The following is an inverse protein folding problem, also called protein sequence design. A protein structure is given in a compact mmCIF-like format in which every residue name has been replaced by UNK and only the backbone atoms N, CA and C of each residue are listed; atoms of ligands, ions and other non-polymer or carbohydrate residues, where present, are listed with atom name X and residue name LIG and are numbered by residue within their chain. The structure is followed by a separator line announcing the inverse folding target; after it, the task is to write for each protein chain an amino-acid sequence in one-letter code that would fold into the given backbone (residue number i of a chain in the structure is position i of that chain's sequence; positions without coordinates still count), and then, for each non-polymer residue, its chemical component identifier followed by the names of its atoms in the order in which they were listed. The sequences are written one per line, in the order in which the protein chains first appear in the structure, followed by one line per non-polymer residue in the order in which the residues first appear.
data_IF_256256777136
#
_entry.id   IF_256256777136
#
_cell.length_a   1.000
_cell.length_b   1.000
_cell.length_c   1.000
_cell.angle_alpha   90.00
_cell.angle_beta   90.00
_cell.angle_gamma   90.00
#
_symmetry.space_group_name_H-M   'P 1'
#
loop_
_entity.id
_entity.type
_entity.pdbx_description
1 polymer ?
#
# COMPACT_ATOMS: atom_id res chain seq x y z
N UNK A 1 -9.67 -35.97 -6.06
CA UNK A 1 -9.56 -35.15 -7.10
C UNK A 1 -10.37 -33.91 -7.25
N UNK A 2 -11.47 -33.45 -6.52
CA UNK A 2 -11.93 -31.95 -6.59
C UNK A 2 -11.21 -31.23 -6.15
N UNK A 3 -10.55 -31.63 -4.97
CA UNK A 3 -10.19 -30.20 -4.46
C UNK A 3 -8.76 -29.39 -4.90
N UNK A 4 -8.11 -29.92 -6.32
CA UNK A 4 -7.19 -29.32 -6.59
C UNK A 4 -8.01 -28.79 -8.13
N UNK A 5 -8.92 -29.77 -8.28
CA UNK A 5 -9.72 -28.46 -9.27
C UNK A 5 -10.15 -27.19 -8.77
N UNK A 6 -10.73 -26.99 -7.80
CA UNK A 6 -10.79 -25.55 -7.40
C UNK A 6 -9.64 -24.62 -7.13
N UNK A 7 -9.12 -25.20 -6.21
CA UNK A 7 -8.12 -24.42 -6.37
C UNK A 7 -7.26 -23.57 -7.72
N UNK A 8 -7.45 -24.36 -8.88
CA UNK A 8 -7.15 -24.39 -10.59
C UNK A 8 -8.13 -23.06 -10.79
N UNK A 9 -9.18 -23.52 -10.59
CA UNK A 9 -10.65 -22.29 -11.13
C UNK A 9 -10.41 -20.81 -10.09
N UNK A 10 -9.91 -20.76 -9.15
CA UNK A 10 -9.53 -19.53 -8.80
C UNK A 10 -8.15 -18.89 -9.62
N UNK A 11 -7.39 -19.43 -10.06
CA UNK A 11 -6.42 -18.97 -10.70
C UNK A 11 -6.77 -18.07 -11.78
N UNK A 12 -7.84 -18.99 -12.39
CA UNK A 12 -8.46 -18.14 -13.98
C UNK A 12 -9.18 -16.88 -14.15
N UNK A 13 -9.98 -16.64 -12.88
CA UNK A 13 -10.42 -15.33 -12.54
C UNK A 13 -9.97 -14.20 -11.30
N UNK A 14 -8.45 -14.37 -11.35
CA UNK A 14 -7.81 -13.56 -10.37
C UNK A 14 -7.70 -11.96 -10.48
N UNK A 15 -7.62 -11.63 -12.06
CA UNK A 15 -7.76 -10.40 -12.37
C UNK A 15 -9.58 -9.88 -12.38
N UNK A 16 -10.24 -10.45 -12.72
CA UNK A 16 -11.79 -10.09 -12.54
C UNK A 16 -12.29 -10.13 -10.98
N UNK A 17 -11.65 -10.74 -10.21
CA UNK A 17 -12.29 -10.79 -8.64
C UNK A 17 -11.31 -9.44 -8.24
N UNK A 18 -9.86 -9.12 -8.93
CA UNK A 18 -9.25 -7.72 -8.61
C UNK A 18 -10.63 -6.37 -9.13
N UNK A 19 -10.33 -6.77 -10.08
CA UNK A 19 -11.44 -5.56 -11.30
C UNK A 19 -12.89 -5.30 -9.98
N UNK A 20 -13.64 -6.59 -9.60
CA UNK A 20 -15.18 -6.41 -8.71
C UNK A 20 -14.33 -5.61 -7.44
N UNK A 21 -13.55 -6.37 -6.69
CA UNK A 21 -12.89 -5.25 -5.40
C UNK A 21 -12.73 -4.35 -5.51
N UNK A 22 -11.59 -3.51 -6.66
CA UNK A 22 -11.96 -2.47 -6.99
C UNK A 22 -12.92 -1.54 -7.51
N UNK A 23 -13.90 -1.99 -7.78
CA UNK A 23 -15.29 -1.37 -8.20
C UNK A 23 -16.08 -1.17 -7.23
N UNK A 24 -16.15 -2.63 -6.22
CA UNK A 24 -16.90 -2.34 -4.87
C UNK A 24 -16.53 -1.46 -4.08
N UNK A 25 -15.21 -1.26 -4.28
CA UNK A 25 -14.51 0.15 -3.11
C UNK A 25 -14.29 1.32 -3.95
N UNK A 26 -14.29 1.48 -4.94
CA UNK A 26 -14.13 2.56 -6.03
C UNK A 26 -13.21 3.56 -5.10
N UNK A 27 -11.80 3.21 -4.90
CA UNK A 27 -10.79 4.18 -4.55
C UNK A 27 -10.77 4.94 -5.59
N UNK A 28 -10.23 6.61 -4.80
CA UNK A 28 -9.48 7.44 -5.91
C UNK A 28 -8.35 6.70 -6.68
N UNK A 29 -8.60 6.95 -7.95
CA UNK A 29 -6.85 6.35 -8.40
C UNK A 29 -5.81 7.63 -8.37
N UNK A 30 -5.26 7.60 -8.13
CA UNK A 30 -4.00 8.67 -7.63
C UNK A 30 -2.89 8.48 -8.86
N UNK A 31 -2.50 9.03 -9.69
CA UNK A 31 -1.19 8.41 -10.49
C UNK A 31 0.02 8.85 -9.70
N UNK A 32 1.15 7.61 -9.57
CA UNK A 32 2.79 7.81 -9.61
C UNK A 32 3.11 8.56 -10.40
N UNK A 33 3.10 10.32 -9.76
CA UNK A 33 4.14 11.22 -10.92
C UNK A 33 5.47 10.79 -10.39
N UNK A 34 6.30 12.16 -10.73
CA UNK A 34 7.39 12.15 -10.86
C UNK A 34 7.71 12.80 -9.26
N UNK A 35 6.80 13.67 -8.35
CA UNK A 35 7.10 14.43 -7.24
C UNK A 35 6.95 13.16 -6.22
N UNK A 36 5.64 12.14 -6.32
CA UNK A 36 5.42 11.25 -5.25
C UNK A 36 6.98 10.06 -5.70
N UNK A 37 7.38 10.06 -6.69
CA UNK A 37 8.32 9.25 -7.07
C UNK A 37 9.63 9.40 -6.31
N UNK A 38 9.96 11.27 -6.48
CA UNK A 38 10.99 11.82 -5.49
C UNK A 38 10.81 11.43 -3.97
N UNK A 39 9.91 11.92 -3.24
CA UNK A 39 9.75 11.81 -2.39
C UNK A 39 9.55 10.30 -1.09
N UNK A 40 8.76 9.27 -2.16
CA UNK A 40 8.81 8.57 -1.54
C UNK A 40 10.52 7.30 -1.69
N UNK A 41 11.00 7.91 -2.48
CA UNK A 41 13.08 7.71 -2.62
C UNK A 41 13.73 8.57 -1.87
N UNK A 42 13.39 9.66 -1.27
CA UNK A 42 13.69 10.46 -0.28
C UNK A 42 13.20 9.52 1.29
N UNK A 43 12.33 9.29 1.44
CA UNK A 43 12.14 7.76 2.68
C UNK A 43 12.82 6.83 2.86
N UNK A 44 13.52 6.62 1.83
CA UNK A 44 14.35 4.97 1.78
C UNK A 44 15.46 4.91 3.29
N UNK A 45 15.83 5.82 3.11
CA UNK A 45 16.97 6.03 4.71
C UNK A 45 16.18 5.66 5.72
N UNK A 46 15.19 6.71 5.85
CA UNK A 46 14.00 6.65 6.75
C UNK A 46 13.15 5.23 7.85
N UNK A 47 12.99 4.99 6.48
CA UNK A 47 12.55 3.74 6.69
C UNK A 47 13.04 2.13 6.15
N UNK A 48 14.08 2.18 6.38
CA UNK A 48 14.85 0.92 6.04
C UNK A 48 15.54 0.03 7.33
N UNK A 49 15.04 0.45 8.29
CA UNK A 49 14.62 -0.38 9.73
C UNK A 49 13.82 -1.45 9.47
N UNK A 50 12.74 -0.60 9.12
CA UNK A 50 11.52 -1.17 9.10
C UNK A 50 11.20 -1.88 8.07
N UNK A 51 12.01 -2.18 6.74
CA UNK A 51 11.94 -2.79 5.75
C UNK A 51 10.82 -2.16 4.78
N UNK A 52 10.55 -1.52 4.67
CA UNK A 52 9.46 -0.98 4.04
C UNK A 52 10.01 -1.13 2.47
N UNK A 53 9.18 -1.38 1.72
CA UNK A 53 9.15 -1.53 0.53
C UNK A 53 9.01 -0.36 -0.49
N UNK A 54 9.27 -0.23 -1.83
CA UNK A 54 9.07 1.19 -2.74
C UNK A 54 7.56 1.26 -2.68
N UNK A 55 6.75 0.47 -2.80
CA UNK A 55 4.89 0.65 -2.61
C UNK A 55 4.68 1.48 -1.20
N UNK A 56 5.33 0.88 -0.52
CA UNK A 56 4.97 1.06 1.46
C UNK A 56 5.05 2.64 1.02
N UNK A 57 6.34 3.07 0.70
CA UNK A 57 6.98 4.26 0.78
C UNK A 57 6.07 5.40 -0.41
N UNK A 58 5.91 4.85 -1.49
CA UNK A 58 4.53 5.56 -2.15
C UNK A 58 2.83 5.90 -1.28
N UNK A 59 2.80 5.12 -0.72
CA UNK A 59 1.40 4.82 0.16
C UNK A 59 1.56 6.25 1.40
N UNK A 60 3.11 6.57 1.73
CA UNK A 60 3.52 7.38 2.69
C UNK A 60 3.60 8.80 2.44
N UNK A 61 4.48 8.70 1.08
CA UNK A 61 4.32 9.82 0.13
C UNK A 61 3.02 10.57 -0.53
N UNK A 62 1.85 9.35 -0.51
CA UNK A 62 1.00 9.73 -1.12
C UNK A 62 -0.15 10.54 0.40
N UNK A 63 0.11 10.15 1.72
CA UNK A 63 -0.58 10.55 2.45
C UNK A 63 -0.06 12.10 2.87
N UNK A 64 1.14 11.87 2.95
CA UNK A 64 1.47 13.00 3.17
C UNK A 64 1.20 14.39 2.62
N UNK A 65 1.40 14.05 0.47
CA UNK A 65 0.91 15.20 -0.21
C UNK A 65 -0.42 15.59 -0.05
N UNK A 66 -1.61 14.34 1.01
CA UNK A 66 -2.83 14.44 0.47
C UNK A 66 -3.12 15.35 1.97
N UNK A 67 -2.17 15.12 3.18
CA UNK A 67 -2.18 15.67 4.19
C UNK A 67 -3.35 15.12 4.99
N UNK A 68 -3.35 13.85 4.82
CA UNK A 68 -3.95 12.54 5.48
C UNK A 68 -3.24 11.42 6.07
N UNK A 69 -3.90 10.67 7.27
CA UNK A 69 -2.99 9.49 8.05
C UNK A 69 -3.21 8.18 6.65
N UNK A 70 -2.02 7.60 7.21
CA UNK A 70 -2.04 6.59 6.49
C UNK A 70 -2.05 5.12 7.45
N UNK A 71 -3.48 4.39 6.49
CA UNK A 71 -4.18 3.54 7.23
C UNK A 71 -3.76 1.89 6.74
N UNK A 72 -2.90 1.42 7.83
CA UNK A 72 -1.71 0.58 7.66
C UNK A 72 -2.69 -0.59 8.60
N UNK A 73 -2.57 -1.72 7.95
CA UNK A 73 -2.42 -2.94 9.15
C UNK A 73 -0.74 -3.62 9.35
N UNK A 74 0.23 -3.28 8.80
CA UNK A 74 2.00 -3.44 8.86
C UNK A 74 2.57 -2.76 10.50
N UNK A 75 2.33 -3.63 11.42
CA UNK A 75 2.99 -2.54 12.75
C UNK A 75 4.37 -2.29 12.66
N UNK A 76 5.23 -2.64 11.97
CA UNK A 76 6.40 -1.81 11.05
C UNK A 76 6.34 -0.78 11.21
N UNK A 77 5.59 -0.07 10.42
CA UNK A 77 5.18 1.25 10.11
C UNK A 77 5.20 2.25 11.39
N UNK A 78 4.33 1.39 12.40
CA UNK A 78 3.84 2.63 13.73
C UNK A 78 5.93 3.41 13.88
N UNK A 79 6.91 2.39 13.86
CA UNK A 79 7.94 2.46 14.24
C UNK A 79 8.91 3.64 13.45
N UNK A 80 8.01 3.97 12.02
CA UNK A 80 8.68 5.09 11.31
C UNK A 80 7.87 6.17 11.30
N UNK A 81 6.81 6.88 11.81
CA UNK A 81 5.94 7.77 11.61
C UNK A 81 6.51 9.05 11.61
N UNK A 82 7.21 9.02 12.99
CA UNK A 82 7.36 10.40 13.25
C UNK A 82 8.53 10.90 11.84
N UNK A 83 9.57 9.89 11.57
CA UNK A 83 10.51 10.36 10.42
C UNK A 83 10.04 9.89 8.97
N UNK A 84 8.96 9.43 8.78
CA UNK A 84 7.92 9.71 7.44
C UNK A 84 7.34 11.00 7.34
N UNK A 85 7.25 11.55 8.77
CA UNK A 85 6.15 12.88 9.26
C UNK A 85 4.34 12.68 8.63
N UNK A 86 3.67 11.47 8.80
CA UNK A 86 3.30 11.42 8.35
C UNK A 86 2.55 10.29 9.51
N UNK A 87 1.18 10.51 9.71
CA UNK A 87 0.40 10.11 10.89
C UNK A 87 -0.03 8.60 10.46
N UNK A 88 0.49 7.70 11.25
CA UNK A 88 -0.11 6.30 10.75
C UNK A 88 -1.16 5.35 11.66
N UNK A 89 -2.58 4.91 10.83
CA UNK A 89 -3.46 4.37 11.63
C UNK A 89 -3.52 2.78 11.65
N UNK A 90 -3.34 1.92 12.84
CA UNK A 90 -3.28 0.42 12.89
C UNK A 90 -4.36 0.37 12.81
N UNK A 91 -5.23 -0.49 11.78
CA UNK A 91 -6.62 -1.17 11.77
C UNK A 91 -6.42 -2.41 12.02
N UNK A 92 -5.07 -3.71 12.77
CA UNK A 92 -5.20 -4.62 13.42
C UNK A 92 -4.18 -4.75 14.15
#
# INVERSE_FOLDING_TARGET
MERSRRQLLARHNAADAVRSTLAALSPPIIPFDAELALEAGLMAQATRSAGLSLGDRACLALAKRLGVPALTADRAWASIAEAAGVEIVLIR
#
